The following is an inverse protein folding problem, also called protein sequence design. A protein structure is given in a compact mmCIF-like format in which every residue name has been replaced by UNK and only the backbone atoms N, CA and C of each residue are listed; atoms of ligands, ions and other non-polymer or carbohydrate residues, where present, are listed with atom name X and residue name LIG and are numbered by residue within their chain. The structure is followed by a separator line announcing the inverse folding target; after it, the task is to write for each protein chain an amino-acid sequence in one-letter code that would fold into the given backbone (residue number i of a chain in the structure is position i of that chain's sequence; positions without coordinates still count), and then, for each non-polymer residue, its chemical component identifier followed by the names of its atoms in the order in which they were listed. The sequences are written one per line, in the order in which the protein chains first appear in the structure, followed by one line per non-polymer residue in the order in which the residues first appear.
data_IF_119557217100
#
_entry.id   IF_119557217100
#
_cell.length_a   1.000
_cell.length_b   1.000
_cell.length_c   1.000
_cell.angle_alpha   90.00
_cell.angle_beta   90.00
_cell.angle_gamma   90.00
#
_symmetry.space_group_name_H-M   'P 1'
#
loop_
_entity.id
_entity.type
_entity.pdbx_description
1 polymer ?
#
# COMPACT_ATOMS: atom_id res chain seq x y z
N UNK A 1 -19.30 -17.25 -15.35
CA UNK A 1 -20.53 -15.88 -15.18
C UNK A 1 -18.93 -15.13 -15.02
N UNK A 2 -18.32 -14.18 -15.68
CA UNK A 2 -17.64 -12.78 -15.38
C UNK A 2 -17.84 -12.49 -13.97
N UNK A 3 -16.76 -12.47 -13.14
CA UNK A 3 -16.83 -12.10 -11.63
C UNK A 3 -16.88 -10.68 -11.79
N UNK A 4 -17.28 -10.28 -10.72
CA UNK A 4 -17.68 -8.45 -10.00
C UNK A 4 -16.86 -8.22 -9.11
N UNK A 5 -16.96 -6.92 -9.15
CA UNK A 5 -16.30 -6.26 -7.28
C UNK A 5 -16.24 -6.49 -6.15
N UNK A 6 -17.50 -7.61 -6.21
CA UNK A 6 -17.40 -8.39 -4.78
C UNK A 6 -16.83 -9.48 -4.68
N UNK A 7 -17.21 -10.46 -6.12
CA UNK A 7 -16.07 -11.68 -6.20
C UNK A 7 -14.52 -11.30 -6.00
N UNK A 8 -14.55 -10.43 -6.35
CA UNK A 8 -12.96 -9.68 -6.39
C UNK A 8 -12.68 -9.57 -5.31
N UNK A 9 -13.21 -8.95 -4.11
CA UNK A 9 -12.27 -8.64 -3.34
C UNK A 9 -12.71 -9.15 -2.14
N UNK A 10 -13.43 -10.47 -2.79
CA UNK A 10 -13.92 -11.73 -1.94
C UNK A 10 -12.41 -12.58 -1.95
N UNK A 11 -12.24 -12.67 -3.43
CA UNK A 11 -10.68 -13.21 -3.81
C UNK A 11 -9.57 -12.64 -3.10
N UNK A 12 -9.38 -11.71 -3.05
CA UNK A 12 -8.56 -10.78 -2.16
C UNK A 12 -8.25 -11.12 -1.29
N UNK A 13 -9.19 -11.03 -0.21
CA UNK A 13 -9.43 -11.13 1.32
C UNK A 13 -8.77 -12.37 1.42
N UNK A 14 -9.41 -13.48 1.01
CA UNK A 14 -9.22 -14.88 1.12
C UNK A 14 -7.50 -15.83 0.57
N UNK A 15 -7.08 -14.70 -0.17
CA UNK A 15 -5.78 -15.19 -0.99
C UNK A 15 -5.10 -14.44 0.10
N UNK A 16 -5.13 -13.24 0.44
CA UNK A 16 -4.07 -12.36 1.47
C UNK A 16 -3.92 -13.43 3.33
N UNK A 17 -5.04 -14.25 3.27
CA UNK A 17 -5.73 -14.25 4.73
C UNK A 17 -4.89 -16.00 4.71
N UNK A 18 -4.79 -16.73 3.30
CA UNK A 18 -4.11 -17.84 3.13
C UNK A 18 -2.83 -17.70 3.12
N UNK A 19 -2.32 -16.93 2.51
CA UNK A 19 -1.08 -16.17 1.90
C UNK A 19 -0.02 -16.09 3.56
N UNK A 20 -0.76 -14.88 4.33
CA UNK A 20 -0.22 -14.86 5.90
C UNK A 20 -0.31 -15.78 6.66
N UNK A 21 -1.43 -17.05 6.58
CA UNK A 21 -1.59 -18.21 7.58
C UNK A 21 -0.18 -18.95 7.06
N UNK A 22 0.95 -18.67 6.17
CA UNK A 22 1.74 -19.43 5.98
C UNK A 22 2.66 -18.56 7.02
N UNK A 23 2.90 -18.15 7.26
CA UNK A 23 3.84 -16.79 7.96
C UNK A 23 3.78 -16.70 9.59
N UNK A 24 4.91 -16.57 10.10
CA UNK A 24 5.41 -16.71 11.77
C UNK A 24 6.41 -15.58 11.61
N UNK A 25 6.38 -15.09 13.45
CA UNK A 25 7.75 -14.83 13.61
C UNK A 25 9.29 -15.52 13.36
N UNK A 26 8.70 -16.78 13.24
CA UNK A 26 9.71 -17.64 13.42
C UNK A 26 10.25 -17.76 11.66
N UNK A 27 8.97 -18.16 10.88
CA UNK A 27 9.24 -18.31 9.71
C UNK A 27 8.49 -17.08 8.85
N UNK A 28 9.63 -16.78 7.85
CA UNK A 28 9.24 -15.20 7.42
C UNK A 28 9.21 -15.41 5.70
N UNK A 29 8.47 -14.55 5.06
CA UNK A 29 8.65 -14.20 3.80
C UNK A 29 9.39 -13.06 3.95
N UNK A 30 10.64 -13.26 3.14
CA UNK A 30 11.67 -11.91 2.80
C UNK A 30 11.15 -10.78 2.47
N UNK A 31 9.83 -10.42 1.83
CA UNK A 31 9.16 -9.46 1.59
C UNK A 31 7.99 -9.11 2.04
N UNK A 32 7.06 -9.97 2.35
CA UNK A 32 5.78 -9.56 2.74
C UNK A 32 5.94 -9.75 4.64
N UNK A 33 6.20 -10.83 4.85
CA UNK A 33 6.74 -11.44 6.18
C UNK A 33 7.50 -11.07 6.58
N UNK A 34 8.49 -10.35 6.08
CA UNK A 34 9.78 -9.86 6.64
C UNK A 34 9.75 -8.86 7.42
N UNK A 35 9.82 -8.88 9.16
CA UNK A 35 9.39 -8.37 10.40
C UNK A 35 10.93 -7.39 10.43
N UNK A 36 12.08 -7.38 10.34
CA UNK A 36 13.03 -7.02 10.27
C UNK A 36 13.60 -5.69 9.03
N UNK A 37 13.88 -4.63 10.49
CA UNK A 37 14.21 -3.42 9.80
C UNK A 37 15.68 -2.97 8.55
N UNK A 38 15.95 -4.53 8.55
CA UNK A 38 17.41 -4.37 7.49
C UNK A 38 16.70 -5.62 6.51
N UNK A 39 15.73 -5.10 5.63
CA UNK A 39 15.46 -6.34 4.75
C UNK A 39 16.40 -5.62 3.33
N UNK A 40 16.10 -6.23 2.43
CA UNK A 40 16.92 -6.07 0.71
C UNK A 40 15.51 -4.85 0.64
N UNK A 41 14.70 -4.27 0.92
CA UNK A 41 14.04 -2.91 1.10
C UNK A 41 14.44 -1.82 1.89
N UNK A 42 15.28 -1.70 1.99
CA UNK A 42 15.57 -0.62 3.33
C UNK A 42 16.07 1.39 2.56
N UNK A 43 15.93 0.87 1.14
CA UNK A 43 15.93 2.39 0.63
C UNK A 43 14.46 3.16 0.84
N UNK A 44 13.48 2.23 1.04
CA UNK A 44 12.08 2.70 1.06
C UNK A 44 11.75 4.30 1.83
N UNK A 45 12.85 4.49 2.58
CA UNK A 45 13.10 5.81 3.24
C UNK A 45 13.60 6.88 2.26
N UNK A 46 14.40 6.82 1.17
CA UNK A 46 14.80 7.57 0.76
C UNK A 46 13.14 8.50 -0.30
N UNK A 47 12.43 7.70 -0.34
CA UNK A 47 11.43 8.10 -1.39
C UNK A 47 10.35 8.62 -0.78
N UNK A 48 9.69 7.63 0.08
CA UNK A 48 8.54 7.97 0.79
C UNK A 48 8.23 9.03 1.68
N UNK A 49 9.10 9.36 1.88
CA UNK A 49 9.23 10.61 3.14
C UNK A 49 10.24 11.48 2.30
N UNK A 50 10.64 11.58 1.52
CA UNK A 50 11.37 12.37 1.16
C UNK A 50 10.82 14.25 1.58
N UNK A 51 11.87 14.87 1.83
CA UNK A 51 11.51 16.35 1.69
C UNK A 51 10.78 16.89 3.01
N UNK A 52 10.24 15.80 4.01
CA UNK A 52 9.73 16.26 5.17
C UNK A 52 10.04 15.57 6.33
N UNK A 53 9.97 16.44 7.47
CA UNK A 53 9.72 15.89 8.72
C UNK A 53 8.73 14.85 9.02
N UNK A 54 8.88 13.38 9.33
CA UNK A 54 8.13 12.81 10.09
C UNK A 54 7.94 12.84 11.47
N UNK A 55 8.66 13.52 12.59
CA UNK A 55 8.46 13.48 13.66
C UNK A 55 7.48 14.47 14.25
N UNK A 56 6.74 13.29 15.08
CA UNK A 56 5.49 14.05 15.96
C UNK A 56 4.13 14.28 14.77
N UNK A 57 4.18 13.78 13.62
CA UNK A 57 2.75 13.44 13.01
C UNK A 57 2.51 11.71 13.07
N UNK A 58 1.17 11.69 12.58
CA UNK A 58 0.39 10.25 13.12
C UNK A 58 0.29 9.56 11.54
N UNK A 59 0.72 8.31 11.70
CA UNK A 59 0.63 8.26 10.09
C UNK A 59 -0.14 6.91 10.23
N UNK A 60 -0.70 6.55 8.90
CA UNK A 60 -1.70 5.71 8.45
C UNK A 60 -1.02 4.18 7.29
N UNK A 61 -0.51 3.48 7.36
CA UNK A 61 -0.05 2.18 6.51
C UNK A 61 -1.11 1.77 5.65
N UNK A 62 -1.55 2.17 4.59
CA UNK A 62 -2.61 0.92 3.64
C UNK A 62 -1.89 -0.34 3.47
N UNK A 63 -2.71 -0.85 3.19
CA UNK A 63 -1.78 -2.28 2.67
C UNK A 63 -0.60 -2.78 4.12
N UNK A 64 -0.78 -2.49 5.50
CA UNK A 64 0.40 -3.24 6.24
C UNK A 64 0.75 -4.21 6.28
N UNK A 65 0.06 -5.38 5.57
CA UNK A 65 0.07 -7.02 5.71
C UNK A 65 0.69 -7.07 7.57
N UNK A 66 1.27 -7.60 7.63
CA UNK A 66 1.98 -8.45 9.38
C UNK A 66 2.77 -7.40 10.01
N UNK A 67 2.77 -5.91 9.39
CA UNK A 67 3.21 -4.44 10.06
C UNK A 67 4.60 -4.38 9.94
N UNK A 68 5.73 -4.74 9.01
CA UNK A 68 6.62 -5.05 8.64
C UNK A 68 7.14 -3.15 8.70
N UNK A 69 6.23 -2.65 7.89
CA UNK A 69 6.38 -0.80 7.85
C UNK A 69 6.20 -0.12 9.30
N UNK A 70 5.27 -1.05 9.76
CA UNK A 70 4.97 -0.38 11.12
C UNK A 70 6.24 -0.53 12.25
N UNK A 71 6.95 -1.49 12.26
CA UNK A 71 7.86 -1.74 12.89
C UNK A 71 9.07 -0.53 12.83
N UNK A 72 9.40 -0.77 11.28
CA UNK A 72 10.30 -0.24 10.80
C UNK A 72 10.25 1.42 11.03
N UNK A 73 9.06 1.87 10.94
CA UNK A 73 8.92 3.61 10.61
C UNK A 73 8.38 4.59 12.03
N UNK A 74 8.31 3.00 13.27
CA UNK A 74 7.28 3.46 14.66
C UNK A 74 8.20 4.42 15.13
N UNK A 75 9.05 4.39 14.92
CA UNK A 75 10.29 5.92 15.58
C UNK A 75 9.91 7.11 15.11
N UNK A 76 9.89 7.20 14.09
CA UNK A 76 9.81 8.16 12.96
C UNK A 76 8.38 8.84 13.26
N UNK A 77 7.23 8.50 14.07
CA UNK A 77 5.83 9.17 13.61
C UNK A 77 5.70 8.90 15.50
N UNK A 78 4.49 9.70 15.77
CA UNK A 78 4.14 9.91 16.97
C UNK A 78 3.23 8.93 17.57
N UNK A 79 2.30 8.51 16.12
CA UNK A 79 1.71 7.27 16.25
C UNK A 79 1.87 6.84 14.79
N UNK A 80 1.52 5.86 14.86
CA UNK A 80 1.73 4.80 13.33
C UNK A 80 1.07 3.76 13.71
N UNK A 81 -0.43 3.97 12.71
CA UNK A 81 -1.53 2.65 12.51
C UNK A 81 -1.43 2.48 11.26
N UNK A 82 -2.36 0.84 11.21
CA UNK A 82 -1.76 0.28 9.84
C UNK A 82 -3.78 -0.42 9.20
N UNK A 83 -3.56 -0.54 7.98
CA UNK A 83 -4.95 -1.36 7.83
C UNK A 83 -4.59 -2.14 6.83
N UNK A 84 -5.24 -3.43 6.39
CA UNK A 84 -5.34 -4.42 5.84
C UNK A 84 -6.49 -5.01 5.25
N UNK A 85 -6.79 -5.76 3.80
CA UNK A 85 -7.70 -6.48 4.04
C UNK A 85 -7.52 -8.06 4.64
N UNK A 86 -7.14 -8.41 5.23
CA UNK A 86 -6.45 -9.82 5.28
C UNK A 86 -6.76 -9.31 7.20
N UNK A 87 -7.68 -9.77 7.86
CA UNK A 87 -7.93 -10.44 9.27
C UNK A 87 -6.72 -10.74 9.69
N UNK A 88 -5.76 -12.02 9.33
CA UNK A 88 -4.90 -12.83 9.37
C UNK A 88 -3.74 -11.44 9.86
N UNK A 89 -3.44 -11.03 8.70
CA UNK A 89 -2.33 -9.67 8.37
C UNK A 89 -2.55 -9.20 9.85
N UNK A 90 -3.63 -8.61 9.89
CA UNK A 90 -4.09 -7.38 10.90
C UNK A 90 -3.46 -8.17 12.59
N UNK A 91 -4.18 -9.79 12.74
CA UNK A 91 -3.50 -10.44 14.15
C UNK A 91 -1.77 -10.63 13.98
N UNK A 92 -1.37 -10.86 13.01
CA UNK A 92 0.36 -10.74 12.57
C UNK A 92 0.73 -9.38 12.80
N UNK A 93 0.24 -8.54 12.20
CA UNK A 93 0.90 -7.52 12.47
C UNK A 93 0.88 -6.62 14.06
N UNK A 94 -0.47 -7.15 14.83
CA UNK A 94 -0.52 -6.92 16.11
C UNK A 94 1.04 -8.00 17.44
N UNK A 95 0.56 -8.92 16.85
CA UNK A 95 1.92 -9.64 17.65
C UNK A 95 3.37 -9.28 17.28
N UNK A 96 3.53 -8.52 15.92
CA UNK A 96 4.65 -8.06 15.50
C UNK A 96 5.10 -6.88 15.94
N UNK A 97 3.80 -6.06 16.16
CA UNK A 97 3.85 -4.58 17.19
C UNK A 97 4.10 -4.79 18.47
N UNK A 98 3.45 -5.65 19.25
CA UNK A 98 3.75 -6.50 20.63
C UNK A 98 5.44 -6.72 20.55
N UNK A 99 5.93 -7.74 19.81
CA UNK A 99 7.00 -8.46 19.84
C UNK A 99 8.27 -7.03 20.01
N UNK A 100 8.27 -6.30 19.50
CA UNK A 100 8.90 -5.37 19.03
C UNK A 100 9.24 -3.83 20.09
N UNK A 101 7.77 -4.08 21.12
CA UNK A 101 7.38 -3.24 22.10
C UNK A 101 6.86 -2.34 21.82
N UNK A 102 6.44 -2.25 20.22
CA UNK A 102 5.42 -0.93 20.08
C UNK A 102 4.03 -1.12 20.48
N UNK A 103 3.62 -0.02 21.28
CA UNK A 103 2.49 -0.08 21.47
C UNK A 103 1.04 1.44 21.23
N UNK A 104 -0.01 1.11 21.50
CA UNK A 104 -1.20 2.01 20.65
C UNK A 104 -1.39 2.13 19.29
N UNK A 105 -0.76 1.27 18.78
CA UNK A 105 -1.51 1.16 17.69
C UNK A 105 -2.37 1.13 17.23
N UNK A 106 -3.40 1.75 15.95
CA UNK A 106 -4.72 1.02 15.90
C UNK A 106 -3.87 0.45 14.54
N UNK A 107 -5.17 -0.92 14.54
CA UNK A 107 -5.19 -2.12 13.47
C UNK A 107 -7.00 -2.17 13.21
N UNK A 108 -6.82 -1.69 11.76
CA UNK A 108 -8.15 -1.77 10.86
C UNK A 108 -8.14 -3.12 9.84
N UNK A 109 -9.35 -4.22 9.91
CA UNK A 109 -9.36 -4.52 8.68
C UNK A 109 -10.42 -3.95 7.73
N UNK A 110 -9.95 -3.50 6.16
CA UNK A 110 -11.00 -3.37 5.85
C UNK A 110 -11.92 -4.15 4.91
N UNK A 111 -12.80 -3.73 3.94
CA UNK A 111 -13.68 -4.25 3.21
C UNK A 111 -12.72 -4.58 1.50
N UNK A 112 -11.52 -3.60 1.29
CA UNK A 112 -10.81 -3.81 0.29
C UNK A 112 -10.80 -2.74 -0.64
N UNK A 113 -11.76 -1.65 -0.10
CA UNK A 113 -12.15 -0.60 -1.45
C UNK A 113 -12.29 0.81 -0.83
N UNK A 114 -12.16 1.09 0.47
CA UNK A 114 -12.40 2.16 1.59
C UNK A 114 -12.23 1.73 2.84
N UNK A 115 -11.37 3.01 3.18
CA UNK A 115 -11.36 3.07 4.96
C UNK A 115 -12.69 4.02 6.12
N UNK A 116 -13.74 3.20 5.30
CA UNK A 116 -14.92 4.30 6.31
C UNK A 116 -15.03 4.08 7.94
N UNK A 117 -13.89 2.83 8.21
CA UNK A 117 -13.70 2.99 9.88
C UNK A 117 -12.92 3.69 10.17
N UNK A 118 -12.56 4.72 9.62
CA UNK A 118 -11.30 5.79 10.00
C UNK A 118 -12.04 7.10 9.54
N UNK A 119 -12.30 8.32 10.46
CA UNK A 119 -12.96 9.11 10.52
C UNK A 119 -12.05 10.18 9.74
N UNK A 120 -12.98 11.45 9.48
CA UNK A 120 -12.23 12.40 8.58
C UNK A 120 -10.94 12.80 9.05
N UNK A 121 -10.04 13.90 8.23
CA UNK A 121 -8.82 14.35 9.16
C UNK A 121 -8.47 13.97 10.14
N UNK A 122 -7.86 12.81 10.30
CA UNK A 122 -7.15 12.23 11.41
C UNK A 122 -5.70 11.94 11.33
N UNK A 123 -5.22 11.90 9.99
CA UNK A 123 -3.81 11.70 9.55
C UNK A 123 -2.77 12.78 9.25
N UNK A 124 -1.68 12.76 9.76
CA UNK A 124 -0.81 13.85 9.02
C UNK A 124 -0.11 12.98 7.40
N UNK A 125 0.03 12.32 7.42
CA UNK A 125 0.22 11.11 6.79
C UNK A 125 -0.22 9.54 6.51
N UNK A 126 -0.42 9.49 4.80
CA UNK A 126 -1.09 7.72 4.88
C UNK A 126 0.24 7.48 4.15
N UNK A 127 0.60 6.26 4.11
CA UNK A 127 1.26 5.57 3.21
C UNK A 127 1.11 4.15 2.52
N UNK A 128 1.75 3.85 1.60
CA UNK A 128 1.26 2.56 1.09
C UNK A 128 2.37 2.16 -0.21
N UNK A 129 3.17 0.44 0.34
CA UNK A 129 4.54 -0.15 -0.25
C UNK A 129 3.78 -1.19 -0.85
N UNK A 130 4.37 -1.76 -1.75
CA UNK A 130 3.68 -3.02 -2.74
C UNK A 130 2.45 -3.58 -2.30
N UNK A 131 1.19 -2.49 -2.44
CA UNK A 131 0.06 -2.89 -2.01
C UNK A 131 -0.80 -2.39 -3.62
N UNK A 132 -0.57 -1.26 -3.93
CA UNK A 132 -1.99 -0.77 -4.93
C UNK A 132 -1.11 -1.52 -6.46
N UNK A 133 0.15 -1.63 -6.69
CA UNK A 133 0.06 -2.89 -7.54
C UNK A 133 -0.55 -3.73 -7.80
N UNK A 134 -0.85 -4.89 -6.53
CA UNK A 134 -1.99 -5.60 -6.65
C UNK A 134 -3.53 -5.47 -6.42
N UNK A 135 -3.09 -4.60 -6.43
CA UNK A 135 -5.35 -4.36 -6.66
C UNK A 135 -5.48 -3.92 -8.56
N UNK A 136 -5.76 -4.93 -8.99
CA UNK A 136 -6.21 -4.88 -10.64
C UNK A 136 -7.14 -4.73 -11.31
N UNK A 137 -8.44 -3.84 -10.43
CA UNK A 137 -9.31 -2.67 -10.42
C UNK A 137 -9.11 -1.15 -10.24
N UNK A 138 -9.15 -0.47 -11.63
CA UNK A 138 -9.26 1.03 -11.38
C UNK A 138 -10.11 1.65 -10.59
N UNK A 139 -11.11 0.79 -10.75
CA UNK A 139 -12.29 1.40 -10.12
C UNK A 139 -11.95 1.34 -8.16
N UNK A 140 -11.97 0.04 -8.11
CA UNK A 140 -11.28 -0.09 -6.39
C UNK A 140 -9.91 1.14 -5.86
N UNK A 141 -8.92 0.86 -6.58
CA UNK A 141 -7.76 1.47 -6.68
C UNK A 141 -8.01 3.38 -6.24
N UNK A 142 -9.22 3.85 -7.12
CA UNK A 142 -9.84 5.22 -7.06
C UNK A 142 -10.66 5.40 -5.79
N UNK A 143 -11.22 4.59 -5.54
CA UNK A 143 -11.83 4.57 -4.50
C UNK A 143 -11.35 4.68 -3.25
N UNK A 144 -10.39 4.10 -2.73
CA UNK A 144 -9.16 4.04 -1.68
C UNK A 144 -8.50 5.30 -1.92
N UNK A 145 -7.96 6.02 -3.02
CA UNK A 145 -7.36 6.98 -3.03
C UNK A 145 -8.15 8.00 -2.54
N UNK A 146 -9.20 8.07 -2.88
CA UNK A 146 -10.36 9.26 -2.30
C UNK A 146 -10.70 9.08 -0.88
N UNK A 147 -10.32 7.86 -0.75
CA UNK A 147 -10.82 7.88 0.79
C UNK A 147 -9.45 8.35 1.53
N UNK A 148 -8.61 7.90 1.31
CA UNK A 148 -7.39 8.06 1.96
C UNK A 148 -7.63 9.91 1.54
N UNK A 149 -7.87 10.60 0.50
CA UNK A 149 -8.09 12.12 0.60
C UNK A 149 -8.98 12.29 1.93
N UNK A 150 -10.14 11.33 2.40
CA UNK A 150 -11.21 12.10 3.40
C UNK A 150 -10.19 12.07 4.84
N UNK A 151 -9.95 10.99 5.03
CA UNK A 151 -8.71 10.80 6.35
C UNK A 151 -7.10 11.54 6.46
N UNK A 152 -6.91 11.91 5.66
CA UNK A 152 -5.93 13.03 5.67
C UNK A 152 -6.61 14.58 6.68
N UNK A 153 -5.29 14.99 6.90
CA UNK A 153 -6.15 16.31 7.69
C UNK A 153 -5.71 17.35 6.32
N UNK A 154 -6.27 18.31 6.32
CA UNK A 154 -5.71 19.51 5.71
C UNK A 154 -3.87 19.43 5.51
N UNK A 155 -3.60 19.75 4.79
CA UNK A 155 -2.26 19.74 4.48
C UNK A 155 -1.11 18.60 4.48
N UNK A 156 -1.83 17.62 5.44
CA UNK A 156 -1.37 15.88 4.67
C UNK A 156 -1.11 15.33 3.48
N UNK A 157 -0.17 14.80 3.55
CA UNK A 157 0.59 14.13 2.72
C UNK A 157 -0.19 12.46 2.10
N UNK A 158 -0.04 12.23 1.11
CA UNK A 158 -0.25 10.52 0.69
C UNK A 158 1.32 10.25 -0.15
N UNK A 159 1.71 9.02 0.05
CA UNK A 159 2.73 8.88 0.06
C UNK A 159 3.05 7.74 -0.91
N UNK A 160 3.27 6.90 -1.68
CA UNK A 160 3.03 5.37 -1.78
C UNK A 160 4.10 5.00 -3.03
N UNK A 161 4.09 3.81 -3.39
CA UNK A 161 4.72 2.85 -4.44
C UNK A 161 4.16 2.35 -5.40
N UNK A 162 4.71 2.31 -6.24
CA UNK A 162 3.67 1.12 -7.70
C UNK A 162 4.53 0.85 -8.47
N UNK A 163 4.51 -0.12 -9.52
CA UNK A 163 4.77 -0.61 -10.58
C UNK A 163 4.95 0.40 -12.04
N UNK A 164 5.65 0.89 -12.62
CA UNK A 164 6.09 1.93 -13.87
C UNK A 164 6.70 1.02 -14.60
N UNK A 165 6.36 1.92 -15.94
CA UNK A 165 6.92 1.87 -17.61
C UNK A 165 6.15 0.43 -18.07
N UNK A 166 5.32 0.28 -17.69
CA UNK A 166 4.73 -1.54 -18.12
C UNK A 166 5.45 -2.77 -18.08
N UNK A 167 5.46 -3.71 -18.72
CA UNK A 167 5.18 -5.02 -18.22
C UNK A 167 7.30 -5.43 -17.54
N UNK A 168 7.34 -5.41 -16.99
CA UNK A 168 8.45 -6.18 -17.27
C UNK A 168 8.55 -8.21 -17.95
N UNK A 169 8.91 -9.26 -16.95
CA UNK A 169 9.06 -10.56 -17.44
C UNK A 169 7.42 -10.95 -17.27
N UNK A 170 6.28 -10.36 -16.38
CA UNK A 170 4.98 -10.97 -16.10
C UNK A 170 4.22 -10.37 -16.95
N UNK A 171 2.78 -10.45 -17.63
CA UNK A 171 2.04 -9.72 -17.95
C UNK A 171 1.23 -8.80 -17.15
N UNK A 172 1.07 -7.38 -17.22
CA UNK A 172 0.55 -6.56 -15.82
C UNK A 172 -0.85 -6.30 -16.60
N UNK A 173 -1.51 -5.64 -15.66
CA UNK A 173 -2.78 -5.23 -16.06
C UNK A 173 -2.42 -3.71 -16.28
N UNK A 174 -3.07 -2.51 -17.44
CA UNK A 174 -3.11 -1.55 -17.57
C UNK A 174 -3.82 -0.47 -16.20
N UNK A 175 -3.59 0.89 -15.97
CA UNK A 175 -3.88 1.35 -15.07
C UNK A 175 -4.96 2.10 -14.92
N UNK A 176 -6.00 1.81 -16.31
CA UNK A 176 -7.16 2.31 -16.03
C UNK A 176 -8.25 0.96 -16.26
N UNK A 177 -7.30 -0.07 -16.20
CA UNK A 177 -8.25 -1.47 -16.31
C UNK A 177 -9.31 -2.27 -15.12
N UNK A 178 -10.11 -2.53 -15.52
CA UNK A 178 -10.70 -3.38 -13.96
C UNK A 178 -11.38 -4.72 -14.63
N UNK A 179 -9.84 -5.34 -14.06
CA UNK A 179 -9.57 -6.90 -14.03
C UNK A 179 -10.20 -7.41 -12.75
N UNK A 180 -11.65 -8.42 -12.64
CA UNK A 180 -11.96 -8.82 -11.69
C UNK A 180 -11.64 -10.52 -11.51
N UNK A 181 -11.05 -10.56 -12.05
CA UNK A 181 -10.62 -12.39 -12.42
C UNK A 181 -9.45 -12.66 -12.11
N UNK A 182 -8.41 -11.31 -11.50
CA UNK A 182 -7.11 -11.53 -11.13
C UNK A 182 -6.90 -11.13 -10.44
N UNK A 183 -6.36 -12.17 -9.35
CA UNK A 183 -5.87 -11.94 -7.71
C UNK A 183 -4.39 -12.49 -7.87
N UNK A 184 -3.70 -11.52 -7.38
CA UNK A 184 -2.03 -11.75 -7.89
C UNK A 184 -1.77 -13.47 -7.02
N UNK A 185 -2.03 -14.47 -8.10
CA UNK A 185 -1.06 -15.33 -7.68
C UNK A 185 -0.53 -15.81 -8.39
N UNK A 186 0.61 -15.72 -7.75
CA UNK A 186 2.18 -15.57 -7.80
C UNK A 186 3.12 -14.83 -8.78
N UNK A 187 2.54 -13.84 -8.69
CA UNK A 187 2.72 -11.86 -9.62
C UNK A 187 2.54 -12.58 -10.88
N UNK A 188 1.03 -12.79 -11.13
CA UNK A 188 0.43 -13.15 -12.66
C UNK A 188 -0.87 -12.21 -12.51
N UNK A 189 -0.41 -10.94 -11.90
CA UNK A 189 -2.01 -9.85 -11.92
C UNK A 189 -1.45 -8.72 -10.77
N UNK A 190 -0.57 -8.05 -11.75
CA UNK A 190 -0.14 -6.39 -11.30
C UNK A 190 -0.55 -5.59 -12.21
N UNK A 191 -0.09 -4.35 -11.50
CA UNK A 191 -1.20 -3.25 -12.29
C UNK A 191 0.84 -2.43 -12.70
N UNK A 192 0.97 -1.81 -13.44
CA UNK A 192 1.92 -0.93 -14.08
C UNK A 192 1.33 0.65 -14.35
N UNK A 193 1.84 1.32 -14.00
CA UNK A 193 1.33 2.65 -14.80
C UNK A 193 2.22 3.16 -16.00
N UNK A 194 1.72 3.09 -17.23
CA UNK A 194 3.04 3.66 -18.34
C UNK A 194 2.98 4.76 -18.57
N UNK A 195 2.35 6.12 -18.33
CA UNK A 195 2.45 7.34 -18.16
C UNK A 195 2.13 8.03 -16.78
N UNK A 196 3.03 8.99 -16.58
CA UNK A 196 2.58 9.29 -15.01
C UNK A 196 0.91 10.01 -15.17
N UNK A 197 1.17 10.62 -16.54
CA UNK A 197 -0.33 11.54 -16.62
C UNK A 197 -1.52 10.95 -15.98
N UNK A 198 -1.41 9.12 -16.14
CA UNK A 198 -2.41 8.65 -15.85
C UNK A 198 -2.94 9.04 -14.41
N UNK A 199 -1.82 8.52 -13.30
CA UNK A 199 -2.02 8.68 -12.17
C UNK A 199 -2.18 10.38 -11.53
N UNK A 200 -1.93 11.13 -11.84
CA UNK A 200 -1.80 12.35 -12.29
C UNK A 200 -3.31 13.13 -12.29
N UNK A 201 -4.01 12.04 -14.18
CA UNK A 201 -5.42 12.44 -13.85
C UNK A 201 -5.90 12.50 -12.58
N UNK A 202 -5.91 10.89 -11.96
CA UNK A 202 -6.92 10.79 -11.29
C UNK A 202 -6.30 11.55 -9.42
N UNK A 203 -5.35 11.75 -9.24
CA UNK A 203 -4.45 12.01 -7.86
C UNK A 203 -5.26 13.69 -8.44
N UNK A 204 -4.67 14.41 -8.98
CA UNK A 204 -4.51 15.87 -9.67
C UNK A 204 -6.32 16.52 -9.79
N UNK A 205 -6.40 15.59 -10.51
CA UNK A 205 -7.48 16.58 -11.36
C UNK A 205 -9.43 16.19 -10.86
N UNK A 206 -9.11 14.76 -10.65
CA UNK A 206 -10.60 13.92 -9.96
C UNK A 206 -10.50 14.28 -8.44
N UNK A 207 -9.48 13.82 -8.18
CA UNK A 207 -9.67 13.45 -6.70
C UNK A 207 -9.58 14.91 -5.50
N UNK A 208 -8.23 15.93 -6.00
CA UNK A 208 -8.32 16.85 -5.47
C UNK A 208 -6.85 16.95 -5.24
N UNK A 209 -6.37 16.31 -4.59
CA UNK A 209 -4.89 16.52 -4.17
C UNK A 209 -3.60 17.34 -4.91
N UNK A 210 -3.22 17.97 -4.18
CA UNK A 210 -2.11 19.02 -5.00
C UNK A 210 -0.57 18.28 -4.51
N UNK A 211 0.26 19.59 -5.32
CA UNK A 211 1.77 19.11 -5.11
C UNK A 211 2.36 17.88 -5.51
N UNK A 212 1.55 17.25 -6.85
CA UNK A 212 2.22 16.24 -6.99
C UNK A 212 3.68 16.32 -7.17
N UNK A 213 4.82 15.17 -6.87
CA UNK A 213 5.72 14.78 -7.33
C UNK A 213 5.93 13.43 -7.15
N UNK A 214 6.82 13.13 -7.99
CA UNK A 214 7.35 11.56 -8.31
C UNK A 214 8.64 11.19 -8.54
N UNK A 215 9.51 10.37 -8.22
CA UNK A 215 10.30 9.85 -8.56
C UNK A 215 10.43 7.93 -8.92
N UNK A 216 11.28 8.24 -9.69
CA UNK A 216 10.98 6.52 -11.02
C UNK A 216 12.26 6.38 -10.55
N UNK A 217 12.83 5.15 -10.43
CA UNK A 217 13.47 3.64 -9.77
C UNK A 217 13.52 2.81 -10.31
N UNK A 218 14.77 2.68 -11.40
CA UNK A 218 15.04 1.25 -12.32
C UNK A 218 14.79 0.25 -11.22
N UNK A 219 13.97 -1.03 -11.32
CA UNK A 219 14.04 -2.40 -10.84
C UNK A 219 15.41 -3.20 -11.25
N UNK A 220 15.55 -4.13 -10.67
CA UNK A 220 16.83 -5.12 -10.67
C UNK A 220 15.54 -6.46 -11.61
N UNK A 221 16.47 -6.89 -12.30
CA UNK A 221 15.94 -8.60 -13.10
C UNK A 221 15.63 -9.34 -12.33
N UNK A 222 14.80 -9.56 -13.23
CA UNK A 222 13.10 -10.84 -12.77
C UNK A 222 12.13 -10.26 -12.06
N UNK A 223 11.98 -8.46 -11.95
CA UNK A 223 10.95 -7.65 -11.04
C UNK A 223 9.52 -7.78 -12.24
N UNK A 224 8.81 -7.80 -12.03
CA UNK A 224 6.96 -7.76 -12.44
C UNK A 224 7.36 -6.43 -12.99
N UNK A 225 7.95 -5.59 -12.50
CA UNK A 225 8.00 -3.88 -13.35
C UNK A 225 9.21 -3.31 -14.08
N UNK A 226 9.27 -2.85 -14.42
CA UNK A 226 10.53 -2.17 -15.46
C UNK A 226 10.95 -0.79 -14.37
N UNK A 227 10.14 -0.45 -13.59
CA UNK A 227 10.27 0.26 -12.82
C UNK A 227 9.57 0.14 -11.71
N UNK A 228 9.50 1.20 -10.37
CA UNK A 228 8.59 1.62 -9.52
C UNK A 228 8.35 3.58 -9.55
N UNK A 229 7.20 3.27 -9.34
CA UNK A 229 7.30 5.16 -9.16
C UNK A 229 6.64 5.10 -7.58
N UNK A 230 7.27 6.30 -7.11
CA UNK A 230 6.85 6.77 -5.73
C UNK A 230 6.66 8.03 -6.34
N UNK A 231 5.15 8.14 -5.19
CA UNK A 231 4.44 9.70 -5.24
C UNK A 231 4.34 10.01 -4.23
N UNK A 232 4.35 11.14 -3.92
CA UNK A 232 4.20 12.18 -2.81
C UNK A 232 2.79 13.02 -3.63
N UNK A 233 2.09 13.18 -2.94
CA UNK A 233 1.20 14.73 -3.22
C UNK A 233 0.42 14.79 -1.41
N UNK A 234 -0.16 16.02 -1.52
CA UNK A 234 -0.82 16.88 -0.48
C UNK A 234 -2.22 17.20 -0.44
N UNK A 235 -3.01 16.78 0.28
CA UNK A 235 -4.56 17.04 0.51
C UNK A 235 -4.67 18.71 0.81
#
# INVERSE_FOLDING_TARGET
MSKNKLDYLAMQNNYYDEYASQWSLDFRDPVVGSYDAHNAWSDYDNFLFKDFNTLGLNALEYGCGPGRNLVKFSSRFARIDGVDISSVNIEKAKINLEHNGIYGSNLYVTSGDNISMVDNDVYDVVFSVICFQHICSHEIRFNILKDIHRVLKPGGKLCFQMGYGGKGEIPTAGYFDNVFDAVNTNGHADVSITDETDIQQDLVEKIGYINYKSDIKETGPGDNHRNWIWVQVEK
#
